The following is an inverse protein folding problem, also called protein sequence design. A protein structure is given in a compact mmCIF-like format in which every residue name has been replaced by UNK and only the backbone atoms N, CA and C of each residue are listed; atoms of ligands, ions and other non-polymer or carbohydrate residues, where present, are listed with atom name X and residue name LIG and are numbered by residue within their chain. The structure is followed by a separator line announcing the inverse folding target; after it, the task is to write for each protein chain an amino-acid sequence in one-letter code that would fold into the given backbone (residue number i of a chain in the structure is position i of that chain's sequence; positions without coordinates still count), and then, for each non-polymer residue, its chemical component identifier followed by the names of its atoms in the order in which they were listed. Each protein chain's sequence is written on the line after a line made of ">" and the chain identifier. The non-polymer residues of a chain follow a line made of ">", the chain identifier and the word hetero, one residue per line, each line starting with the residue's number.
data_IF_757826613422
#
_entry.id   IF_757826613422
#
_cell.length_a   1.000
_cell.length_b   1.000
_cell.length_c   1.000
_cell.angle_alpha   90.00
_cell.angle_beta   90.00
_cell.angle_gamma   90.00
#
_symmetry.space_group_name_H-M   'P 1'
#
loop_
_entity.id
_entity.type
_entity.pdbx_description
1 polymer ?
#
# COMPACT_ATOMS: atom_id res chain seq x y z
N UNK A 1 -0.94 12.11 24.88
CA UNK A 1 0.54 12.39 24.92
C UNK A 1 0.70 12.79 26.79
N UNK A 2 -0.12 13.51 27.29
CA UNK A 2 -0.21 14.21 27.93
C UNK A 2 -0.05 13.22 29.45
N UNK A 3 -0.94 11.75 29.52
CA UNK A 3 -0.81 10.76 30.07
C UNK A 3 0.45 10.56 30.59
N UNK A 4 1.16 9.96 29.00
CA UNK A 4 2.89 9.35 28.80
C UNK A 4 3.53 10.09 29.77
N UNK A 5 3.63 11.62 29.75
CA UNK A 5 4.45 12.84 30.30
C UNK A 5 4.40 11.94 31.97
N UNK A 6 2.96 12.13 32.65
CA UNK A 6 2.48 12.16 34.03
C UNK A 6 3.00 10.36 34.25
N UNK A 7 2.57 9.47 33.04
CA UNK A 7 3.64 8.34 33.83
C UNK A 7 5.29 8.43 34.04
N UNK A 8 6.04 8.83 33.15
CA UNK A 8 7.03 9.22 33.27
C UNK A 8 7.12 9.85 34.34
N UNK A 9 6.95 10.85 34.82
CA UNK A 9 6.96 11.47 36.12
C UNK A 9 7.01 10.66 37.22
N UNK A 10 5.86 9.74 36.90
CA UNK A 10 5.37 9.02 38.02
C UNK A 10 6.83 7.95 38.54
N UNK A 11 7.08 7.38 37.18
CA UNK A 11 8.06 6.18 37.39
C UNK A 11 9.19 6.95 37.53
N UNK A 12 10.28 8.27 37.79
CA UNK A 12 10.86 9.24 38.14
C UNK A 12 10.51 9.27 39.37
N UNK A 13 9.72 9.80 39.93
CA UNK A 13 9.39 9.81 41.24
C UNK A 13 9.64 8.48 42.62
N UNK A 14 8.89 7.45 41.47
CA UNK A 14 9.18 5.94 42.43
C UNK A 14 10.39 5.38 42.52
N UNK A 15 11.39 5.67 41.23
CA UNK A 15 12.76 4.82 41.05
C UNK A 15 13.72 5.32 41.51
N UNK A 16 13.74 6.89 41.17
CA UNK A 16 14.92 7.65 40.97
C UNK A 16 15.63 8.11 39.85
N UNK A 17 14.97 6.59 38.88
CA UNK A 17 15.90 6.90 37.61
C UNK A 17 15.32 8.27 36.70
N UNK A 18 16.57 8.45 35.62
CA UNK A 18 16.68 9.34 34.84
C UNK A 18 15.83 9.07 33.58
N UNK A 19 14.86 9.56 33.27
CA UNK A 19 14.30 9.21 31.95
C UNK A 19 14.07 10.09 30.83
N UNK A 20 14.85 10.22 30.36
CA UNK A 20 15.10 11.78 29.57
C UNK A 20 14.55 11.67 28.34
N UNK A 21 14.36 10.15 27.75
CA UNK A 21 13.66 9.98 26.14
C UNK A 21 12.44 9.27 26.34
N UNK A 22 11.28 10.51 25.86
CA UNK A 22 10.06 10.12 26.19
C UNK A 22 9.74 9.81 24.46
N UNK A 23 9.55 8.58 24.17
CA UNK A 23 8.90 8.47 22.52
C UNK A 23 7.41 8.27 22.84
N UNK A 24 6.87 9.13 21.91
CA UNK A 24 5.36 9.70 22.29
C UNK A 24 4.24 9.36 20.59
N UNK A 25 4.79 8.49 20.40
CA UNK A 25 3.90 7.62 18.99
C UNK A 25 4.64 7.32 17.83
N UNK A 26 3.94 7.69 16.49
CA UNK A 26 4.09 7.40 15.36
C UNK A 26 4.00 8.57 14.98
N UNK A 27 3.82 8.01 13.13
CA UNK A 27 3.00 8.78 12.12
C UNK A 27 1.81 9.57 12.28
N UNK A 28 1.39 8.47 12.90
CA UNK A 28 -0.53 8.94 13.14
C UNK A 28 -0.18 10.82 14.24
N UNK A 29 0.59 10.62 14.80
CA UNK A 29 0.95 11.85 15.70
C UNK A 29 1.60 13.32 15.31
N UNK A 30 2.04 12.80 13.94
CA UNK A 30 2.29 13.92 13.45
C UNK A 30 1.62 15.59 13.35
N UNK A 31 0.41 15.06 12.55
CA UNK A 31 -0.47 16.32 13.23
C UNK A 31 -0.33 17.32 13.87
N UNK A 32 -0.57 16.41 15.58
CA UNK A 32 0.00 17.20 17.19
C UNK A 32 0.99 17.67 16.98
N UNK A 33 2.34 17.41 15.98
CA UNK A 33 3.71 17.97 16.22
C UNK A 33 3.43 19.94 15.09
N UNK A 34 2.64 19.59 14.47
CA UNK A 34 2.30 20.30 13.58
C UNK A 34 1.73 21.39 13.70
N UNK A 35 0.72 21.02 14.66
CA UNK A 35 -0.70 21.86 15.44
C UNK A 35 0.26 22.88 16.29
N UNK A 36 1.09 22.51 17.05
CA UNK A 36 2.38 22.92 18.07
C UNK A 36 1.00 22.13 19.65
N UNK A 37 0.34 21.45 19.16
CA UNK A 37 -0.05 21.04 20.38
C UNK A 37 0.33 19.38 21.44
N UNK A 38 1.23 19.07 20.53
CA UNK A 38 2.37 18.23 21.40
C UNK A 38 2.87 18.63 22.19
N UNK A 39 2.72 18.11 23.50
CA UNK A 39 3.97 18.16 24.73
C UNK A 39 5.01 18.80 24.68
N UNK A 40 5.86 19.51 24.77
CA UNK A 40 7.14 19.48 25.11
C UNK A 40 8.29 18.38 25.19
N UNK A 41 7.75 17.95 26.17
CA UNK A 41 8.37 16.44 27.06
C UNK A 41 8.58 15.78 26.33
N UNK A 42 7.69 15.41 24.94
CA UNK A 42 7.77 14.83 23.90
C UNK A 42 8.96 15.06 23.05
N UNK A 43 10.14 14.00 23.42
CA UNK A 43 11.59 14.42 22.07
C UNK A 43 11.84 13.41 21.63
N UNK A 44 10.88 12.13 21.39
CA UNK A 44 10.99 11.37 20.22
C UNK A 44 9.42 10.91 19.67
N UNK A 45 9.75 10.35 18.24
CA UNK A 45 8.91 10.10 17.46
C UNK A 45 9.47 8.31 16.61
N UNK A 46 8.46 7.69 16.51
CA UNK A 46 8.61 6.64 15.77
C UNK A 46 8.30 6.90 14.49
N UNK A 47 8.74 7.38 13.04
CA UNK A 47 7.71 7.30 12.01
C UNK A 47 8.43 6.62 10.99
N UNK A 48 7.80 6.04 10.27
CA UNK A 48 8.47 5.11 9.31
C UNK A 48 6.96 5.84 8.46
N UNK A 49 6.11 5.09 7.94
CA UNK A 49 4.82 5.24 6.99
C UNK A 49 4.97 6.76 6.08
N UNK A 50 4.68 7.73 6.89
CA UNK A 50 4.43 9.43 6.23
C UNK A 50 5.76 9.69 5.55
N UNK A 51 7.08 9.15 6.28
CA UNK A 51 8.18 9.23 5.40
C UNK A 51 8.37 8.59 3.99
N UNK A 52 8.39 7.58 4.09
CA UNK A 52 8.54 6.50 3.17
C UNK A 52 7.48 6.49 2.05
N UNK A 53 5.95 6.68 2.18
CA UNK A 53 4.72 6.98 1.10
C UNK A 53 4.28 8.82 1.01
N UNK A 54 5.18 9.64 1.97
CA UNK A 54 4.55 10.85 2.10
C UNK A 54 2.92 10.92 2.13
N UNK A 55 2.12 10.40 2.94
CA UNK A 55 0.88 10.25 3.66
C UNK A 55 0.72 10.24 4.64
N UNK A 56 -0.16 11.33 5.45
CA UNK A 56 -0.70 11.15 6.40
C UNK A 56 -1.26 9.63 6.72
N UNK A 57 -0.84 9.65 7.60
CA UNK A 57 -1.40 8.12 8.13
C UNK A 57 -3.33 7.63 8.90
N UNK A 58 -3.79 8.86 8.94
CA UNK A 58 -4.84 9.18 9.52
C UNK A 58 -6.12 8.98 8.20
N UNK A 59 -5.77 9.75 7.47
CA UNK A 59 -6.55 10.08 6.25
C UNK A 59 -6.22 9.45 5.11
N UNK A 60 -5.02 9.16 4.38
CA UNK A 60 -4.03 8.86 3.41
C UNK A 60 -4.02 10.11 2.29
N UNK A 61 -4.07 11.40 3.08
CA UNK A 61 -3.97 12.45 2.17
C UNK A 61 -2.57 12.53 2.08
N UNK A 62 -1.98 13.59 0.93
CA UNK A 62 -0.59 13.57 0.78
C UNK A 62 -0.29 14.79 1.99
N UNK A 63 1.28 14.06 2.45
CA UNK A 63 1.47 15.00 3.49
C UNK A 63 2.15 16.29 2.78
N UNK A 64 2.14 17.50 3.52
CA UNK A 64 2.48 18.75 2.68
C UNK A 64 4.07 18.77 2.64
N UNK A 65 4.50 19.01 1.61
CA UNK A 65 6.03 18.96 1.21
C UNK A 65 6.99 17.21 1.02
N UNK A 66 6.09 16.60 0.79
CA UNK A 66 6.38 15.22 0.34
C UNK A 66 6.12 14.85 -0.82
N UNK A 67 6.99 13.15 -1.27
CA UNK A 67 6.86 12.97 -2.69
C UNK A 67 5.46 11.91 -2.52
N UNK A 68 5.30 11.43 -3.07
CA UNK A 68 4.11 9.76 -2.99
C UNK A 68 4.71 9.36 -4.22
N UNK A 69 5.77 9.04 -4.82
CA UNK A 69 6.31 8.55 -5.78
C UNK A 69 7.20 7.68 -5.26
N UNK A 70 7.85 7.70 -4.28
CA UNK A 70 9.05 6.97 -3.72
C UNK A 70 9.13 5.90 -3.49
N UNK A 71 8.19 5.12 -3.52
CA UNK A 71 8.29 3.51 -3.86
C UNK A 71 7.14 2.82 -4.70
N UNK A 72 7.65 2.38 -5.67
CA UNK A 72 7.05 1.73 -7.17
C UNK A 72 7.02 0.32 -6.47
N UNK A 73 6.30 -0.27 -6.82
CA UNK A 73 6.23 -2.32 -7.10
C UNK A 73 5.83 -2.50 -8.53
N UNK A 74 6.93 -3.14 -9.34
CA UNK A 74 7.13 -3.12 -10.79
C UNK A 74 6.98 -5.00 -11.06
N UNK A 75 5.94 -5.16 -12.18
CA UNK A 75 6.01 -6.70 -12.21
C UNK A 75 6.10 -6.35 -14.25
N UNK A 76 6.02 -7.93 -14.35
CA UNK A 76 6.33 -8.25 -15.89
C UNK A 76 5.34 -8.33 -16.36
N UNK A 77 4.45 -8.24 -17.76
CA UNK A 77 3.34 -8.76 -18.52
C UNK A 77 4.07 -10.42 -19.41
N UNK A 78 3.36 -11.37 -18.48
CA UNK A 78 3.91 -12.81 -18.98
C UNK A 78 2.48 -13.15 -19.84
N UNK A 79 1.60 -12.91 -19.96
CA UNK A 79 0.59 -12.98 -21.23
C UNK A 79 -0.36 -11.82 -21.15
N UNK A 80 -1.01 -11.39 -22.46
CA UNK A 80 -1.46 -10.30 -22.76
C UNK A 80 -2.51 -11.01 -24.12
N UNK A 81 -3.44 -11.32 -23.64
CA UNK A 81 -5.10 -11.33 -24.50
C UNK A 81 -6.17 -10.54 -24.70
N UNK A 82 -6.23 -10.23 -25.88
CA UNK A 82 -8.30 -10.11 -25.45
C UNK A 82 -9.30 -11.20 -25.02
N UNK A 83 -9.77 -10.63 -24.31
CA UNK A 83 -11.14 -11.56 -24.20
C UNK A 83 -12.14 -10.83 -23.53
N UNK A 84 -13.08 -11.51 -23.13
CA UNK A 84 -14.89 -11.07 -22.86
C UNK A 84 -14.26 -10.49 -21.53
N UNK A 85 -14.96 -9.62 -20.81
CA UNK A 85 -14.74 -8.76 -19.91
C UNK A 85 -15.94 -9.75 -18.44
N UNK A 86 -16.96 -10.40 -18.98
CA UNK A 86 -17.40 -11.71 -18.57
C UNK A 86 -16.87 -12.93 -18.66
N UNK A 87 -16.17 -13.85 -17.72
CA UNK A 87 -16.45 -15.20 -17.87
C UNK A 87 -16.97 -15.58 -18.67
N UNK A 88 -16.55 -16.77 -19.73
CA UNK A 88 -17.20 -17.73 -20.15
C UNK A 88 -17.75 -19.21 -19.38
N UNK A 89 -19.24 -19.17 -19.11
CA UNK A 89 -18.91 -20.61 -18.18
C UNK A 89 -20.21 -20.51 -16.63
N UNK A 90 -19.89 -21.09 -15.95
CA UNK A 90 -20.13 -21.18 -14.63
C UNK A 90 -18.87 -20.38 -13.90
N UNK A 91 -19.56 -19.28 -13.40
CA UNK A 91 -18.53 -18.50 -12.19
C UNK A 91 -18.88 -18.87 -10.64
N UNK A 92 -17.64 -19.11 -9.90
CA UNK A 92 -17.55 -19.34 -8.69
C UNK A 92 -16.92 -18.54 -8.08
N UNK A 93 -17.01 -19.12 -6.45
CA UNK A 93 -15.89 -18.25 -5.80
C UNK A 93 -14.55 -18.92 -6.03
N UNK A 94 -14.03 -17.50 -5.70
CA UNK A 94 -12.10 -17.17 -5.97
C UNK A 94 -11.51 -18.32 -5.14
N UNK A 95 -10.34 -18.71 -5.36
CA UNK A 95 -9.58 -19.47 -4.70
C UNK A 95 -9.00 -18.85 -3.01
N UNK A 96 -9.93 -17.61 -3.01
CA UNK A 96 -9.86 -17.32 -1.43
C UNK A 96 -11.36 -17.20 -0.85
N UNK A 97 -12.03 -18.31 -1.50
CA UNK A 97 -13.85 -18.42 -1.03
C UNK A 97 -14.60 -16.96 -1.42
N UNK A 98 -14.19 -15.80 -2.14
CA UNK A 98 -14.45 -14.81 -2.41
C UNK A 98 -15.79 -14.57 -3.75
N UNK A 99 -16.79 -14.55 -3.85
CA UNK A 99 -17.86 -14.12 -4.76
C UNK A 99 -17.39 -13.10 -6.04
N UNK A 100 -16.80 -13.37 -7.06
CA UNK A 100 -16.06 -12.06 -7.36
C UNK A 100 -17.36 -11.65 -8.47
N UNK A 101 -17.74 -10.52 -8.48
CA UNK A 101 -19.00 -9.48 -9.50
C UNK A 101 -18.45 -9.38 -10.97
N UNK A 102 -19.01 -9.72 -11.84
CA UNK A 102 -18.49 -8.92 -13.13
C UNK A 102 -19.41 -7.79 -13.80
N UNK A 103 -18.70 -6.75 -14.15
CA UNK A 103 -19.71 -6.13 -14.92
C UNK A 103 -18.87 -6.11 -16.50
N UNK A 104 -20.29 -6.19 -17.01
CA UNK A 104 -20.28 -6.30 -18.82
C UNK A 104 -19.52 -5.20 -19.19
N UNK A 105 -17.75 -5.05 -19.97
CA UNK A 105 -17.46 -4.03 -20.51
C UNK A 105 -16.25 -4.27 -22.08
N UNK A 106 -17.48 -5.23 -22.74
CA UNK A 106 -17.41 -5.69 -23.93
C UNK A 106 -15.83 -6.35 -23.96
N UNK A 107 -15.26 -6.52 -25.23
CA UNK A 107 -14.03 -7.36 -25.39
C UNK A 107 -12.32 -6.30 -24.97
N UNK A 108 -12.32 -6.75 -24.08
CA UNK A 108 -10.83 -6.43 -22.99
C UNK A 108 -9.53 -6.78 -23.15
N UNK A 109 -8.48 -5.92 -23.39
CA UNK A 109 -6.99 -6.21 -23.48
C UNK A 109 -6.63 -6.58 -22.07
N UNK A 110 -6.57 -7.98 -21.63
CA UNK A 110 -5.95 -8.50 -20.13
C UNK A 110 -4.86 -8.64 -20.53
N UNK A 111 -4.08 -8.15 -19.56
CA UNK A 111 -2.47 -9.12 -18.90
C UNK A 111 -2.20 -9.86 -17.70
N UNK A 112 -1.73 -10.77 -18.11
CA UNK A 112 -1.44 -11.29 -16.68
C UNK A 112 0.39 -10.81 -16.20
N UNK A 113 0.52 -10.15 -15.29
CA UNK A 113 1.48 -10.57 -14.69
C UNK A 113 2.20 -11.23 -13.32
N UNK A 114 3.85 -11.40 -13.56
CA UNK A 114 4.26 -12.29 -12.69
C UNK A 114 4.52 -11.49 -11.10
N UNK A 115 3.19 -11.89 -10.27
CA UNK A 115 2.95 -11.28 -9.00
C UNK A 115 1.75 -11.64 -8.63
N UNK A 116 1.87 -11.95 -7.69
CA UNK A 116 0.46 -12.71 -6.83
C UNK A 116 -0.22 -12.32 -5.53
N UNK A 117 -0.91 -12.84 -5.23
CA UNK A 117 -1.35 -12.95 -3.74
C UNK A 117 -0.03 -13.56 -2.70
N UNK A 118 0.56 -14.23 -2.96
CA UNK A 118 1.61 -14.91 -1.80
C UNK A 118 2.52 -13.62 -1.58
N UNK A 119 2.84 -12.40 -2.83
CA UNK A 119 3.68 -11.27 -2.81
C UNK A 119 2.92 -9.75 -2.19
N UNK A 120 1.43 -9.92 -2.18
CA UNK A 120 0.69 -8.80 -2.31
C UNK A 120 -0.78 -8.79 -2.84
N UNK A 121 -1.50 -8.28 -1.47
CA UNK A 121 -2.56 -8.42 -1.26
C UNK A 121 -3.03 -7.50 -3.04
N UNK A 122 -4.00 -7.50 -4.41
CA UNK A 122 -3.89 -6.72 -5.61
C UNK A 122 -4.91 -5.62 -4.54
N UNK A 123 -5.83 -5.10 -4.01
CA UNK A 123 -6.40 -4.37 -2.97
C UNK A 123 -5.39 -3.25 -2.84
N UNK A 124 -3.76 -3.30 -2.36
CA UNK A 124 -3.24 -2.53 -1.80
C UNK A 124 -1.99 -2.37 -3.09
N UNK A 125 -2.27 -2.54 -4.22
CA UNK A 125 -1.53 -1.52 -5.32
C UNK A 125 -2.38 -0.34 -6.28
N UNK A 126 -2.22 0.29 -6.15
CA UNK A 126 -2.72 1.49 -7.13
C UNK A 126 -1.83 1.67 -8.65
N UNK A 127 -2.42 1.46 -9.36
CA UNK A 127 -1.38 1.35 -10.90
C UNK A 127 -0.91 2.81 -11.02
N UNK A 128 0.15 2.79 -11.32
CA UNK A 128 0.88 4.18 -11.91
C UNK A 128 -0.27 5.01 -13.82
N UNK A 129 -0.19 4.02 -14.47
CA UNK A 129 -1.04 4.04 -15.27
C UNK A 129 -2.73 4.80 -15.03
N UNK A 130 -3.23 5.40 -15.19
CA UNK A 130 -4.81 5.56 -14.80
C UNK A 130 -5.50 4.77 -15.83
N UNK A 131 -5.34 3.91 -16.93
CA UNK A 131 -5.98 3.32 -17.76
C UNK A 131 -5.84 1.92 -17.34
N UNK A 132 -4.99 1.56 -16.41
CA UNK A 132 -4.78 0.19 -16.19
C UNK A 132 -6.06 0.36 -14.73
N UNK A 133 -6.56 -1.21 -14.84
CA UNK A 133 -7.67 -1.65 -14.01
C UNK A 133 -7.30 -3.19 -13.67
N UNK A 134 -6.86 -3.11 -12.12
CA UNK A 134 -6.42 -4.15 -11.53
C UNK A 134 -7.71 -4.99 -11.06
N UNK A 135 -7.87 -6.38 -11.82
CA UNK A 135 -9.13 -6.96 -11.48
C UNK A 135 -9.03 -7.95 -10.60
N UNK A 136 -7.62 -8.52 -10.15
CA UNK A 136 -7.66 -9.40 -9.02
C UNK A 136 -6.69 -10.46 -9.15
N UNK A 137 -5.94 -11.11 -8.76
CA UNK A 137 -4.47 -12.25 -8.59
C UNK A 137 -5.66 -13.56 -8.05
N UNK A 138 -4.54 -14.52 -8.17
CA UNK A 138 -4.37 -15.94 -8.07
C UNK A 138 -2.72 -15.76 -6.96
N UNK A 139 -2.39 -16.87 -6.76
CA UNK A 139 -1.72 -17.44 -5.74
C UNK A 139 -0.38 -16.37 -6.32
N UNK A 140 -0.07 -16.54 -7.52
CA UNK A 140 1.31 -16.54 -8.42
C UNK A 140 0.77 -14.94 -9.50
N UNK A 141 -0.46 -14.55 -9.79
CA UNK A 141 -0.40 -13.80 -10.79
C UNK A 141 -1.43 -13.07 -10.82
N UNK A 142 -1.11 -11.61 -10.64
CA UNK A 142 -1.89 -10.76 -11.03
C UNK A 142 -2.68 -10.10 -12.90
N UNK A 143 -3.96 -9.84 -12.41
CA UNK A 143 -4.39 -10.21 -13.49
C UNK A 143 -5.16 -8.07 -13.64
N UNK A 144 -4.78 -7.93 -14.73
CA UNK A 144 -4.56 -6.25 -15.29
C UNK A 144 -5.40 -5.85 -16.22
N UNK A 145 -6.39 -5.03 -16.71
CA UNK A 145 -7.30 -4.86 -18.06
C UNK A 145 -6.59 -3.54 -18.01
N UNK A 146 -5.77 -3.90 -19.25
CA UNK A 146 -4.97 -2.62 -20.17
C UNK A 146 -5.55 -1.92 -20.97
N UNK A 147 -7.20 -1.72 -21.09
CA UNK A 147 -7.49 -1.62 -23.11
C UNK A 147 -7.57 -0.32 -23.01
N UNK A 148 -7.61 0.52 -21.71
CA UNK A 148 -7.27 1.89 -22.04
C UNK A 148 -5.66 2.33 -21.43
N UNK A 149 -5.15 1.32 -21.83
CA UNK A 149 -3.04 2.12 -21.52
C UNK A 149 -3.07 3.18 -21.93
N UNK A 150 -2.35 3.96 -21.67
CA UNK A 150 -1.42 5.62 -22.04
C UNK A 150 -0.96 5.39 -23.30
N UNK A 151 0.08 3.85 -23.21
CA UNK A 151 1.31 3.42 -23.76
C UNK A 151 0.78 2.00 -24.56
N UNK A 152 1.27 1.84 -25.70
CA UNK A 152 1.69 0.50 -26.34
C UNK A 152 1.98 -0.61 -25.08
N UNK A 153 1.17 -1.60 -24.98
CA UNK A 153 1.88 -2.83 -23.99
C UNK A 153 2.12 -3.83 -24.67
N UNK A 154 2.88 -4.98 -24.37
CA UNK A 154 3.52 -6.23 -24.93
C UNK A 154 3.70 -7.06 -23.54
N UNK A 155 4.39 -8.17 -24.03
CA UNK A 155 4.96 -9.18 -23.02
C UNK A 155 6.52 -8.89 -22.87
N UNK A 156 6.71 -9.04 -21.73
CA UNK A 156 7.77 -8.44 -21.40
C UNK A 156 7.80 -7.00 -20.79
N UNK A 157 6.75 -5.56 -21.24
CA UNK A 157 6.37 -4.71 -20.68
C UNK A 157 6.54 -4.41 -18.80
N UNK A 158 7.17 -4.03 -18.58
CA UNK A 158 7.20 -3.51 -17.20
C UNK A 158 5.67 -2.87 -16.75
N UNK A 159 5.01 -3.40 -15.77
CA UNK A 159 4.18 -2.60 -15.58
C UNK A 159 4.28 -2.09 -13.87
N UNK A 160 3.42 -1.10 -13.43
CA UNK A 160 4.33 0.34 -12.22
C UNK A 160 3.34 0.29 -11.39
N UNK A 161 3.14 0.12 -9.84
CA UNK A 161 2.14 0.46 -9.07
C UNK A 161 2.60 0.86 -7.90
N UNK A 162 1.70 2.18 -7.42
CA UNK A 162 2.24 2.41 -5.80
C UNK A 162 1.67 1.65 -4.86
N UNK A 163 1.88 1.06 -4.15
CA UNK A 163 1.61 0.52 -2.94
C UNK A 163 1.07 1.02 -2.19
N UNK A 164 -0.06 0.97 -0.86
CA UNK A 164 -0.24 0.87 0.23
C UNK A 164 1.19 0.59 1.72
N UNK A 165 0.78 1.35 2.46
CA UNK A 165 1.99 0.59 3.39
C UNK A 165 1.24 -0.90 3.75
N UNK A 166 0.83 -1.34 3.82
CA UNK A 166 0.25 -2.80 3.80
C UNK A 166 1.20 -3.71 2.65
N UNK A 167 0.91 -3.25 1.17
CA UNK A 167 1.51 -3.63 -0.06
C UNK A 167 2.91 -3.22 0.37
N UNK A 168 3.71 -2.56 0.85
CA UNK A 168 4.96 -2.31 0.80
C UNK A 168 6.01 -3.48 1.82
N UNK A 169 5.06 -3.55 2.98
CA UNK A 169 5.19 -4.34 4.08
C UNK A 169 4.89 -5.91 3.42
N UNK A 170 4.05 -6.52 2.53
CA UNK A 170 4.29 -7.72 1.87
C UNK A 170 5.01 -7.88 1.17
N UNK A 171 5.30 -6.85 -0.12
CA UNK A 171 6.71 -7.25 -1.19
C UNK A 171 8.13 -6.83 -0.31
N UNK A 172 7.98 -5.90 0.11
CA UNK A 172 9.29 -6.00 0.99
C UNK A 172 10.01 -7.24 2.01
N UNK A 173 9.21 -7.89 2.14
CA UNK A 173 9.54 -9.64 2.81
C UNK A 173 8.57 -10.84 2.20
N UNK A 174 8.26 -10.27 0.91
CA UNK A 174 8.36 -11.44 -0.19
C UNK A 174 9.59 -12.14 -0.54
N UNK A 175 10.00 -13.70 -0.41
CA UNK A 175 11.33 -14.16 -0.82
C UNK A 175 11.17 -13.62 -2.60
N UNK A 176 10.12 -13.58 -3.32
CA UNK A 176 9.80 -13.74 -4.52
C UNK A 176 9.90 -11.77 -5.38
N UNK A 177 10.02 -11.05 -4.47
CA UNK A 177 10.33 -9.65 -4.98
C UNK A 177 11.57 -8.70 -4.96
N UNK A 178 12.66 -8.37 -5.48
CA UNK A 178 13.44 -8.01 -5.18
C UNK A 178 13.76 -6.46 -5.29
#
# INVERSE_FOLDING_TARGET
>A
MTRLVQLRDMARAATGLELDLISGGNSANLPLMMSGTMPSEINNLRIGEAIILGRNTLDRSPWPQTRQDTVEVVTEIIELERKPSIPLGRTGEDAFGQHVTFTDRGTRLRAICNLGRQDVNPSDLTPVDPGHIVLGASSDHLIVDMTDSAESVEIGTEVRFRPTYAGLLATATSSAVW
#
